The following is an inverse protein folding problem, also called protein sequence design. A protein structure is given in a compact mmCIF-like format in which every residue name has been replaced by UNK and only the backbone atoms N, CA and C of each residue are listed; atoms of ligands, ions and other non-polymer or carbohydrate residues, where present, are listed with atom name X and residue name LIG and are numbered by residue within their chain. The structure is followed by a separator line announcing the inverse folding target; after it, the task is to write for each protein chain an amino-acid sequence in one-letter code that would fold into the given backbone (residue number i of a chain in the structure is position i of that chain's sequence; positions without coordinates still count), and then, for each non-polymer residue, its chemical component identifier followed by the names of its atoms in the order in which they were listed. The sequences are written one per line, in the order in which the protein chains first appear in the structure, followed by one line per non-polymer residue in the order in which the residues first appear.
data_IF_322271889735
#
_entry.id   IF_322271889735
#
_cell.length_a   1.000
_cell.length_b   1.000
_cell.length_c   1.000
_cell.angle_alpha   90.00
_cell.angle_beta   90.00
_cell.angle_gamma   90.00
#
_symmetry.space_group_name_H-M   'P 1'
#
loop_
_entity.id
_entity.type
_entity.pdbx_description
1 polymer ?
#
# COMPACT_ATOMS: atom_id res chain seq x y z
N UNK A 1 -13.31 -0.27 20.53
CA UNK A 1 -12.33 -0.99 20.09
C UNK A 1 -12.69 -0.99 18.26
N UNK A 2 -11.54 -0.58 17.63
CA UNK A 2 -11.36 -0.91 16.33
C UNK A 2 -11.87 -2.59 15.91
N UNK A 3 -12.86 -2.60 15.28
CA UNK A 3 -12.47 -4.15 14.38
C UNK A 3 -11.61 -4.52 13.84
N UNK A 4 -10.79 -5.59 14.04
CA UNK A 4 -9.91 -6.24 13.09
C UNK A 4 -10.41 -6.64 12.02
N UNK A 5 -9.98 -5.61 11.34
CA UNK A 5 -10.44 -5.62 9.60
C UNK A 5 -10.24 -6.59 9.00
N UNK A 6 -10.42 -8.53 9.17
CA UNK A 6 -10.15 -9.55 9.02
C UNK A 6 -10.09 -9.97 7.42
N UNK A 7 -10.77 -9.25 7.04
CA UNK A 7 -11.59 -9.59 5.43
C UNK A 7 -10.95 -8.15 4.37
N UNK A 8 -9.86 -7.36 4.95
CA UNK A 8 -9.57 -6.30 3.40
C UNK A 8 -8.87 -6.85 2.73
N UNK A 9 -9.12 -6.86 1.77
CA UNK A 9 -8.89 -7.38 0.21
C UNK A 9 -8.24 -6.54 -0.70
N UNK A 10 -9.08 -4.73 -0.31
CA UNK A 10 -8.84 -4.03 -1.54
C UNK A 10 -8.69 -2.59 -0.47
N UNK A 11 -7.75 -2.19 -0.75
CA UNK A 11 -7.73 -1.04 -0.10
C UNK A 11 -7.75 0.35 -0.93
N UNK A 12 -8.08 1.32 -1.53
CA UNK A 12 -8.09 2.62 -2.24
C UNK A 12 -7.91 4.01 -1.64
N UNK A 13 -6.29 4.41 -1.35
CA UNK A 13 -6.25 5.40 -0.95
C UNK A 13 -5.72 7.08 -1.84
N UNK A 14 -6.37 6.03 -3.15
CA UNK A 14 -5.68 7.33 -4.46
C UNK A 14 -6.01 9.25 -4.00
N UNK A 15 -5.64 9.96 -4.43
CA UNK A 15 -5.78 11.46 -4.93
C UNK A 15 -6.13 12.13 -3.05
N UNK A 16 -5.18 11.46 -2.26
CA UNK A 16 -4.70 12.43 -1.17
C UNK A 16 -3.50 12.73 -0.71
N UNK A 17 -3.58 13.42 0.27
CA UNK A 17 -1.73 13.91 0.74
C UNK A 17 -1.07 13.00 1.38
N UNK A 18 -1.22 12.04 1.18
CA UNK A 18 -0.36 10.71 1.99
C UNK A 18 1.07 10.72 1.40
N UNK A 19 2.30 11.34 2.74
CA UNK A 19 3.42 11.01 2.11
C UNK A 19 4.18 10.10 3.06
N UNK A 20 3.74 9.29 3.62
CA UNK A 20 4.27 8.20 4.21
C UNK A 20 2.48 7.12 4.21
N UNK A 21 2.97 5.77 4.49
CA UNK A 21 2.13 4.88 5.06
C UNK A 21 2.17 4.31 6.52
N UNK A 22 1.23 3.92 7.00
CA UNK A 22 1.52 4.01 8.81
C UNK A 22 1.95 2.01 8.61
N UNK A 23 2.41 1.67 9.71
CA UNK A 23 3.21 0.53 9.83
C UNK A 23 2.41 -0.33 9.63
N UNK A 24 1.19 -0.17 10.25
CA UNK A 24 0.10 -1.04 10.56
C UNK A 24 -0.73 -1.72 8.84
N UNK A 25 -0.62 -0.78 7.99
CA UNK A 25 -0.78 -1.62 6.56
C UNK A 25 -0.04 -2.60 6.09
N UNK A 26 1.74 -3.02 6.71
CA UNK A 26 2.14 -3.86 6.63
C UNK A 26 1.86 -4.82 7.09
N UNK A 27 0.76 -4.95 8.46
CA UNK A 27 0.40 -6.47 8.91
C UNK A 27 -0.34 -6.74 7.85
N UNK A 28 -1.56 -6.35 7.56
CA UNK A 28 -2.75 -6.68 6.39
C UNK A 28 -2.75 -7.83 5.61
N UNK A 29 -2.21 -8.90 6.43
CA UNK A 29 -1.94 -9.82 5.44
C UNK A 29 -3.05 -10.36 4.66
N UNK A 30 -3.98 -10.36 4.52
CA UNK A 30 -5.23 -10.08 3.74
C UNK A 30 -5.40 -9.52 2.43
N UNK A 31 -4.85 -8.10 2.52
CA UNK A 31 -4.47 -7.44 1.35
C UNK A 31 -4.09 -7.98 -0.12
N UNK A 32 -4.79 -7.49 -1.07
CA UNK A 32 -4.73 -8.20 -2.45
C UNK A 32 -4.57 -6.83 -3.36
N UNK A 33 -4.79 -5.75 -2.89
CA UNK A 33 -4.61 -4.43 -3.99
C UNK A 33 -4.61 -3.45 -3.22
N UNK A 34 -3.83 -2.36 -3.50
CA UNK A 34 -3.46 -1.36 -3.07
C UNK A 34 -3.36 -0.21 -3.85
N UNK A 35 -4.28 0.70 -3.81
CA UNK A 35 -3.97 1.62 -4.90
C UNK A 35 -3.73 3.18 -3.82
N UNK A 36 -2.19 3.97 -4.36
CA UNK A 36 -1.94 4.99 -3.83
C UNK A 36 -1.23 5.81 -4.52
N UNK A 37 -1.98 5.93 -6.21
CA UNK A 37 -1.68 7.13 -7.05
C UNK A 37 -2.44 8.73 -6.30
N UNK A 38 -1.76 9.60 -6.60
CA UNK A 38 -1.81 10.84 -6.57
C UNK A 38 -1.66 11.05 -5.10
N UNK A 39 -0.14 10.46 -4.30
CA UNK A 39 -0.24 10.99 -3.08
C UNK A 39 1.26 11.82 -2.93
N UNK A 40 1.47 12.40 -1.92
CA UNK A 40 2.76 13.11 -1.94
C UNK A 40 3.80 12.69 -1.43
N UNK A 41 3.93 11.13 -1.98
CA UNK A 41 5.14 9.90 -1.76
C UNK A 41 6.44 10.85 -2.26
N UNK A 42 7.59 10.87 -1.44
CA UNK A 42 8.82 11.41 -1.70
C UNK A 42 9.40 9.88 -2.71
N UNK A 43 10.20 10.12 -3.65
CA UNK A 43 11.09 9.11 -4.60
C UNK A 43 11.45 7.83 -3.72
N UNK A 44 12.23 8.35 -2.92
CA UNK A 44 12.65 7.25 -1.53
C UNK A 44 11.77 6.78 -1.08
N UNK A 45 11.00 7.09 -0.21
CA UNK A 45 9.87 6.60 0.53
C UNK A 45 9.10 5.31 -0.42
N UNK A 46 8.69 6.11 -1.56
CA UNK A 46 8.34 5.19 -2.53
C UNK A 46 8.82 3.73 -2.75
N UNK A 47 9.84 4.03 -3.15
CA UNK A 47 11.20 2.72 -3.67
C UNK A 47 11.19 1.90 -2.30
N UNK A 48 11.09 2.65 -1.05
CA UNK A 48 11.09 1.79 0.18
C UNK A 48 10.07 0.65 0.64
N UNK A 49 9.16 1.25 -0.03
CA UNK A 49 7.38 0.82 0.38
C UNK A 49 7.35 -0.14 -0.44
N UNK A 50 7.49 0.29 -1.56
CA UNK A 50 7.88 -0.69 -2.82
C UNK A 50 8.60 -1.78 -2.79
N UNK A 51 9.82 -1.97 -2.44
CA UNK A 51 10.78 -2.70 -1.93
C UNK A 51 10.14 -3.58 -0.70
N UNK A 52 9.35 -2.99 0.09
CA UNK A 52 8.70 -3.69 1.47
C UNK A 52 8.00 -4.60 1.30
N UNK A 53 6.61 -4.11 0.51
CA UNK A 53 5.55 -4.95 -0.20
C UNK A 53 6.06 -6.19 -1.08
N UNK A 54 7.00 -6.08 -1.76
CA UNK A 54 7.51 -7.03 -3.22
C UNK A 54 7.95 -8.18 -1.77
N UNK A 55 8.75 -7.57 -0.89
CA UNK A 55 9.09 -8.59 0.00
C UNK A 55 7.85 -9.09 1.24
N UNK A 56 7.56 -8.17 1.60
CA UNK A 56 6.15 -9.43 2.65
C UNK A 56 4.70 -9.48 2.14
N UNK A 57 4.58 -8.96 0.88
CA UNK A 57 3.03 -9.30 0.44
C UNK A 57 3.49 -9.72 -1.33
N UNK A 58 4.33 -10.62 -1.13
CA UNK A 58 4.40 -10.87 -2.85
C UNK A 58 3.83 -11.13 -3.91
N UNK A 59 1.71 -11.20 -3.50
CA UNK A 59 0.63 -11.41 -4.30
C UNK A 59 0.33 -10.08 -4.53
N UNK A 60 0.41 -8.93 -3.14
CA UNK A 60 0.01 -7.80 -3.26
C UNK A 60 -0.31 -7.31 -4.60
N UNK A 61 -1.17 -5.94 -5.70
CA UNK A 61 -0.82 -5.61 -6.26
C UNK A 61 -0.98 -4.36 -5.98
N UNK A 62 0.28 -3.59 -5.79
CA UNK A 62 0.14 -1.96 -5.56
C UNK A 62 0.59 -1.13 -6.92
N UNK A 63 -0.42 -0.40 -7.12
CA UNK A 63 -0.30 0.75 -7.84
C UNK A 63 0.11 1.84 -7.34
N UNK A 64 0.83 2.52 -7.81
CA UNK A 64 1.77 3.91 -7.48
C UNK A 64 1.76 4.54 -9.07
N UNK A 65 1.98 5.71 -8.66
CA UNK A 65 2.14 6.59 -9.94
C UNK A 65 1.09 6.06 -11.10
N UNK A 66 1.65 5.92 -12.09
CA UNK A 66 1.60 5.53 -13.89
C UNK A 66 1.55 3.66 -13.84
N UNK A 67 2.04 3.23 -12.61
CA UNK A 67 2.63 1.65 -12.69
C UNK A 67 2.10 0.88 -11.64
N UNK A 68 2.17 -0.47 -11.72
CA UNK A 68 1.06 -1.17 -11.11
C UNK A 68 2.62 -2.42 -10.86
N UNK A 69 3.06 -3.04 -9.71
CA UNK A 69 3.63 -3.78 -9.58
C UNK A 69 2.86 -5.04 -9.70
N UNK A 70 3.16 -6.02 -10.29
CA UNK A 70 3.16 -7.12 -10.80
C UNK A 70 4.10 -8.15 -10.03
#
# INVERSE_FOLDING_TARGET
HIRQVNNLSFLNLNCNKLYILPLDIYEISTLQTLYIQNNDFGDKDLQEMVARFNRTHPKLKLCYGSKISC
#
